data_IF_344719082394
#
_entry.id   IF_344719082394
#
_cell.length_a   1.000
_cell.length_b   1.000
_cell.length_c   1.000
_cell.angle_alpha   90.00
_cell.angle_beta   90.00
_cell.angle_gamma   90.00
#
_symmetry.space_group_name_H-M   'P 1'
#
loop_
_entity.id
_entity.type
_entity.pdbx_description
1 polymer ?
#
# COMPACT_ATOMS: atom_id res chain seq x y z
N UNK A 1 61.34 25.14 -44.08
CA UNK A 1 60.23 24.57 -42.99
C UNK A 1 60.11 23.25 -43.46
N UNK A 2 60.24 22.25 -42.15
CA UNK A 2 60.28 20.90 -42.11
C UNK A 2 60.61 20.16 -43.07
N UNK A 3 61.38 19.47 -43.10
CA UNK A 3 62.48 18.74 -43.76
C UNK A 3 61.44 17.30 -44.19
N UNK A 4 61.44 16.87 -45.21
CA UNK A 4 60.99 15.17 -45.59
C UNK A 4 62.08 14.44 -44.90
N UNK A 5 61.74 12.96 -44.32
CA UNK A 5 62.41 12.23 -43.54
C UNK A 5 62.06 10.43 -44.03
N UNK A 6 62.59 10.16 -44.40
CA UNK A 6 62.60 8.62 -45.61
C UNK A 6 61.68 7.66 -44.34
N UNK A 7 61.11 6.83 -45.11
CA UNK A 7 60.72 6.08 -45.28
C UNK A 7 62.00 4.86 -44.78
N UNK A 8 61.55 4.19 -43.28
CA UNK A 8 62.22 3.17 -43.32
C UNK A 8 61.53 1.84 -43.27
N UNK A 9 61.43 1.28 -44.52
CA UNK A 9 60.98 0.17 -44.47
C UNK A 9 60.79 -1.46 -43.08
N UNK A 10 60.01 -1.20 -42.34
CA UNK A 10 59.60 -2.34 -41.39
C UNK A 10 58.47 -3.33 -42.08
N UNK A 11 58.94 -4.51 -42.83
CA UNK A 11 57.91 -5.38 -43.24
C UNK A 11 56.85 -5.56 -42.06
N UNK A 12 55.40 -4.52 -42.24
CA UNK A 12 54.66 -5.39 -41.74
C UNK A 12 53.42 -6.24 -42.37
N UNK A 13 53.97 -7.60 -41.57
CA UNK A 13 52.94 -8.60 -42.87
C UNK A 13 51.62 -7.91 -42.52
N UNK A 14 51.14 -7.72 -43.25
CA UNK A 14 49.49 -7.21 -43.24
C UNK A 14 48.84 -8.54 -43.61
N UNK A 15 47.85 -8.70 -43.14
CA UNK A 15 47.11 -9.57 -43.45
C UNK A 15 45.81 -9.79 -44.37
N UNK A 16 46.02 -10.70 -45.38
CA UNK A 16 45.16 -10.45 -46.68
C UNK A 16 43.53 -9.91 -46.81
N UNK A 17 43.41 -9.66 -45.96
CA UNK A 17 41.95 -8.83 -45.43
C UNK A 17 41.57 -7.47 -45.99
N UNK A 18 42.91 -6.98 -45.17
CA UNK A 18 42.70 -5.57 -45.79
C UNK A 18 43.51 -4.49 -46.93
N UNK A 19 44.23 -5.97 -48.07
CA UNK A 19 43.86 -5.32 -48.95
C UNK A 19 43.43 -4.56 -50.27
N UNK A 20 42.72 -4.47 -50.09
CA UNK A 20 41.22 -3.95 -51.18
C UNK A 20 41.03 -2.41 -50.55
N UNK A 21 41.06 -2.25 -49.33
CA UNK A 21 40.92 -0.81 -49.17
C UNK A 21 41.64 0.15 -49.37
N UNK A 22 43.32 -0.27 -48.99
CA UNK A 22 43.96 1.05 -49.78
C UNK A 22 44.48 1.43 -51.12
N UNK A 23 43.90 0.46 -52.00
CA UNK A 23 44.21 1.19 -53.44
C UNK A 23 43.24 1.62 -54.33
N UNK A 24 41.89 1.75 -53.63
CA UNK A 24 40.86 2.95 -53.87
C UNK A 24 40.89 4.31 -53.64
N UNK A 25 41.95 4.47 -52.61
CA UNK A 25 42.34 5.94 -52.07
C UNK A 25 43.10 6.68 -53.06
N UNK A 26 43.84 6.13 -54.19
CA UNK A 26 44.86 7.16 -54.35
C UNK A 26 44.90 6.99 -55.89
N UNK A 27 43.56 7.09 -57.07
CA UNK A 27 43.48 7.13 -57.92
C UNK A 27 42.30 7.65 -58.55
N UNK A 28 41.70 8.45 -58.20
CA UNK A 28 40.49 9.57 -58.83
C UNK A 28 41.00 11.01 -58.65
N UNK A 29 41.21 11.31 -60.20
CA UNK A 29 41.46 12.62 -60.27
C UNK A 29 40.06 13.47 -60.24
N UNK A 30 39.54 14.48 -59.34
CA UNK A 30 38.42 15.00 -59.63
C UNK A 30 38.80 16.05 -60.12
N UNK A 31 38.17 15.85 -60.95
CA UNK A 31 38.21 17.46 -62.29
C UNK A 31 36.93 18.15 -62.30
N UNK A 32 36.90 19.30 -61.57
CA UNK A 32 36.20 20.73 -61.41
C UNK A 32 35.94 21.02 -63.01
N UNK A 33 34.27 20.92 -63.18
CA UNK A 33 33.68 21.76 -64.18
C UNK A 33 32.65 21.96 -63.80
N UNK A 34 32.26 23.53 -64.25
CA UNK A 34 31.48 24.50 -64.61
C UNK A 34 30.70 25.11 -63.33
N UNK A 35 30.60 26.42 -63.21
CA UNK A 35 29.59 27.16 -61.97
C UNK A 35 28.18 28.15 -62.10
N UNK A 36 27.52 26.66 -62.87
CA UNK A 36 26.41 27.40 -63.32
C UNK A 36 25.41 26.69 -63.46
N UNK A 37 25.27 25.82 -62.08
CA UNK A 37 23.47 24.67 -62.57
C UNK A 37 22.84 24.92 -60.93
N UNK A 38 21.75 25.97 -60.68
CA UNK A 38 21.25 26.40 -60.06
C UNK A 38 20.47 25.29 -59.10
N UNK A 39 20.73 25.22 -58.29
CA UNK A 39 20.19 24.17 -56.86
C UNK A 39 18.60 24.83 -56.56
N UNK A 40 18.15 24.75 -57.50
CA UNK A 40 16.22 24.71 -56.78
C UNK A 40 16.27 23.66 -55.87
N UNK A 41 16.83 23.84 -54.83
CA UNK A 41 16.24 22.84 -53.72
C UNK A 41 14.71 23.62 -53.06
N UNK A 42 13.56 23.76 -53.92
CA UNK A 42 12.23 24.02 -53.41
C UNK A 42 11.67 22.83 -52.27
N UNK A 43 11.36 22.63 -50.91
CA UNK A 43 10.35 22.78 -50.44
C UNK A 43 10.37 21.09 -50.10
N UNK A 44 11.03 20.77 -48.41
CA UNK A 44 10.42 19.79 -48.28
C UNK A 44 11.53 19.64 -46.27
N UNK A 45 12.64 20.64 -46.40
CA UNK A 45 13.31 20.52 -45.10
C UNK A 45 12.47 21.07 -43.86
N UNK A 46 10.76 21.54 -44.05
CA UNK A 46 10.62 22.87 -43.48
C UNK A 46 9.15 21.68 -42.21
N UNK A 47 8.86 20.75 -43.43
CA UNK A 47 8.16 19.98 -42.51
C UNK A 47 8.64 18.60 -41.67
N UNK A 48 9.86 18.42 -41.48
CA UNK A 48 10.86 17.85 -40.31
C UNK A 48 11.39 18.62 -39.44
N UNK A 49 11.31 19.76 -39.88
CA UNK A 49 11.80 20.42 -38.55
C UNK A 49 11.14 21.11 -37.64
N UNK A 50 10.14 21.04 -37.79
CA UNK A 50 8.93 21.48 -37.38
C UNK A 50 8.22 20.41 -36.75
N UNK A 51 8.54 18.98 -36.73
CA UNK A 51 8.21 18.21 -35.87
C UNK A 51 8.90 17.78 -34.60
N UNK A 52 10.69 18.11 -34.91
CA UNK A 52 11.48 17.95 -34.11
C UNK A 52 11.16 19.37 -32.78
N UNK A 53 10.37 20.16 -32.93
CA UNK A 53 10.74 21.63 -32.97
C UNK A 53 9.07 21.29 -31.92
N UNK A 54 8.05 19.75 -31.85
CA UNK A 54 6.92 19.92 -31.15
C UNK A 54 7.22 18.99 -30.08
N UNK A 55 8.35 18.58 -30.01
CA UNK A 55 8.89 17.89 -28.86
C UNK A 55 9.16 18.82 -27.22
N UNK A 56 9.96 19.97 -27.32
CA UNK A 56 10.07 20.73 -26.76
C UNK A 56 9.47 21.36 -25.72
N UNK A 57 8.39 21.04 -25.60
CA UNK A 57 7.10 21.15 -24.36
C UNK A 57 6.96 19.88 -23.49
N UNK A 58 7.02 18.70 -24.20
CA UNK A 58 6.91 17.46 -24.05
C UNK A 58 7.84 17.07 -23.29
N UNK A 59 9.22 17.79 -23.43
CA UNK A 59 9.78 16.45 -22.71
C UNK A 59 10.14 18.12 -21.13
N UNK A 60 9.22 19.12 -21.09
CA UNK A 60 9.07 19.63 -20.11
C UNK A 60 7.96 19.27 -19.01
N UNK A 61 6.90 18.53 -19.84
CA UNK A 61 5.45 18.09 -19.08
C UNK A 61 5.88 16.35 -18.84
N UNK A 62 6.92 16.04 -19.21
CA UNK A 62 7.35 14.47 -18.66
C UNK A 62 8.22 14.49 -17.55
N UNK A 63 9.00 15.58 -17.56
CA UNK A 63 9.58 16.27 -16.21
C UNK A 63 9.04 16.28 -15.10
N UNK A 64 7.81 17.55 -15.20
CA UNK A 64 6.81 17.45 -14.03
C UNK A 64 5.87 16.37 -14.10
N UNK A 65 5.56 15.59 -14.12
CA UNK A 65 4.86 14.34 -14.51
C UNK A 65 6.03 13.42 -13.69
N UNK A 66 6.69 13.38 -14.03
CA UNK A 66 8.01 12.26 -13.60
C UNK A 66 8.01 13.05 -12.18
N UNK A 67 8.18 14.70 -11.99
CA UNK A 67 8.50 14.95 -10.57
C UNK A 67 7.03 14.90 -9.59
N UNK A 68 5.76 15.40 -10.25
CA UNK A 68 4.80 14.84 -9.42
C UNK A 68 4.60 13.38 -9.09
N UNK A 69 5.35 12.25 -9.87
CA UNK A 69 5.14 10.89 -8.92
C UNK A 69 5.77 10.68 -7.86
N UNK A 70 6.93 11.31 -8.47
CA UNK A 70 8.60 11.33 -7.58
C UNK A 70 7.43 11.90 -5.87
N UNK A 71 7.16 13.01 -6.29
CA UNK A 71 6.45 14.06 -4.64
C UNK A 71 5.22 12.76 -4.27
N UNK A 72 4.87 12.25 -5.16
CA UNK A 72 3.17 11.63 -4.52
C UNK A 72 4.04 10.26 -3.73
N UNK A 73 5.07 9.34 -5.04
CA UNK A 73 5.73 8.45 -3.74
C UNK A 73 6.46 9.03 -2.89
N UNK A 74 6.61 10.00 -2.27
CA UNK A 74 7.34 10.05 -1.09
C UNK A 74 6.75 10.61 -0.20
N UNK A 75 5.25 11.30 -0.87
CA UNK A 75 4.04 11.87 0.28
C UNK A 75 3.36 10.43 0.40
N UNK A 76 3.03 9.20 -0.21
CA UNK A 76 2.74 8.25 0.37
C UNK A 76 3.81 7.29 1.22
N UNK A 77 5.45 7.08 0.62
CA UNK A 77 6.28 6.47 1.91
C UNK A 77 6.32 7.40 3.52
N UNK A 78 6.31 8.98 3.50
CA UNK A 78 5.82 9.50 4.39
C UNK A 78 4.58 9.29 5.05
N UNK A 79 3.18 9.13 4.62
CA UNK A 79 2.46 8.64 5.62
C UNK A 79 2.15 7.47 5.91
N UNK A 80 3.15 6.12 5.36
CA UNK A 80 3.24 4.97 5.68
C UNK A 80 3.96 5.05 6.76
N UNK A 81 4.99 5.47 6.88
CA UNK A 81 6.21 5.75 7.93
C UNK A 81 5.32 6.62 9.08
N UNK A 82 4.26 7.60 8.70
CA UNK A 82 3.65 8.46 9.76
C UNK A 82 2.45 7.15 10.57
N UNK A 83 1.94 6.52 9.79
CA UNK A 83 1.06 5.55 10.50
C UNK A 83 1.67 4.32 11.15
N UNK A 84 2.92 3.87 10.85
CA UNK A 84 3.99 3.41 11.74
C UNK A 84 4.04 4.13 12.88
N UNK A 85 3.67 4.62 12.98
CA UNK A 85 4.32 5.83 13.99
C UNK A 85 2.98 5.45 15.82
N UNK A 86 3.30 5.00 16.77
CA UNK A 86 2.77 4.73 17.84
C UNK A 86 1.99 6.03 18.31
N UNK A 87 2.19 7.02 18.27
CA UNK A 87 1.28 8.44 18.49
C UNK A 87 0.08 8.50 17.40
N UNK A 88 0.35 7.83 16.49
CA UNK A 88 -0.40 7.97 15.09
C UNK A 88 -1.98 6.81 15.44
N UNK A 89 -1.18 5.51 15.47
CA UNK A 89 -2.15 4.59 15.88
C UNK A 89 -2.70 4.54 16.96
N UNK A 90 -2.28 5.02 18.45
CA UNK A 90 -3.07 5.46 19.06
C UNK A 90 -3.90 6.77 18.95
N UNK A 91 -3.83 7.85 18.36
CA UNK A 91 -5.08 8.44 17.97
C UNK A 91 -6.41 7.99 17.06
N UNK A 92 -5.34 7.37 16.18
CA UNK A 92 -6.72 6.40 15.22
C UNK A 92 -7.24 5.47 16.78
N UNK A 93 -7.07 5.18 17.12
CA UNK A 93 -8.11 4.11 18.27
C UNK A 93 -8.54 4.67 18.87
N UNK A 94 -8.39 5.78 19.30
CA UNK A 94 -9.57 6.60 20.03
C UNK A 94 -10.34 6.88 18.99
N UNK A 95 -10.15 7.65 18.18
CA UNK A 95 -11.25 7.71 17.23
C UNK A 95 -12.29 7.23 17.09
N UNK A 96 -11.69 5.42 16.47
CA UNK A 96 -12.20 4.41 16.38
C UNK A 96 -12.92 4.49 17.38
N UNK A 97 -12.43 3.90 18.77
CA UNK A 97 -13.33 4.07 19.95
C UNK A 97 -14.42 4.74 19.91
N UNK A 98 -14.45 6.20 19.76
CA UNK A 98 -15.37 7.26 20.40
C UNK A 98 -16.51 6.88 18.81
N UNK A 99 -16.32 6.57 18.01
CA UNK A 99 -16.80 6.13 16.38
C UNK A 99 -17.79 5.34 16.56
N UNK A 100 -17.73 3.64 17.04
CA UNK A 100 -18.01 2.52 17.53
C UNK A 100 -18.81 2.70 18.43
N UNK A 101 -18.42 3.82 19.49
CA UNK A 101 -18.88 3.87 20.68
C UNK A 101 -20.53 4.51 20.83
N UNK A 102 -20.10 5.65 19.64
CA UNK A 102 -21.82 6.25 19.30
C UNK A 102 -22.22 5.23 18.22
N UNK A 103 -21.75 4.71 17.21
CA UNK A 103 -22.62 4.15 16.21
C UNK A 103 -22.97 2.51 16.61
N UNK A 104 -22.65 2.19 17.87
CA UNK A 104 -23.31 0.98 18.73
C UNK A 104 -24.18 1.23 19.66
N UNK A 105 -24.05 2.08 20.49
CA UNK A 105 -25.00 2.69 21.72
C UNK A 105 -24.20 1.88 22.77
N UNK A 106 -22.57 1.53 22.84
CA UNK A 106 -22.17 0.90 23.98
C UNK A 106 -20.83 1.36 24.18
N UNK A 107 -20.13 1.99 25.18
CA UNK A 107 -19.36 2.10 25.96
C UNK A 107 -18.05 1.42 25.33
N UNK A 108 -17.41 1.33 24.40
CA UNK A 108 -16.24 0.79 23.47
C UNK A 108 -14.65 1.81 23.92
N UNK A 109 -13.92 1.12 24.49
CA UNK A 109 -13.07 2.06 24.32
C UNK A 109 -11.50 0.92 24.32
N UNK A 110 -10.46 1.60 23.45
CA UNK A 110 -9.62 0.45 23.03
C UNK A 110 -8.82 1.62 23.30
N UNK A 111 -7.50 1.30 23.86
CA UNK A 111 -6.36 2.30 24.77
C UNK A 111 -5.08 2.61 23.39
N UNK A 112 -4.87 1.67 22.98
CA UNK A 112 -4.15 1.44 21.86
C UNK A 112 -3.91 0.44 20.80
N UNK A 113 -4.16 0.97 19.79
CA UNK A 113 -3.56 -0.45 18.48
C UNK A 113 -2.24 -0.04 17.87
N UNK A 114 -1.91 -1.33 17.70
CA UNK A 114 -0.74 -1.64 16.70
C UNK A 114 -0.83 -2.82 15.85
N UNK A 115 -0.97 -1.47 14.50
CA UNK A 115 -0.28 -2.37 13.26
C UNK A 115 0.67 -2.63 12.97
N UNK A 116 0.94 -3.80 12.45
CA UNK A 116 2.53 -4.44 11.38
C UNK A 116 1.93 -4.84 10.64
N UNK A 117 3.40 -4.24 9.79
CA UNK A 117 2.63 -4.44 8.22
C UNK A 117 2.59 -5.71 7.48
N UNK A 118 3.62 -7.08 7.96
CA UNK A 118 3.82 -8.16 8.10
C UNK A 118 3.47 -8.81 9.36
N UNK A 119 3.09 -8.33 9.96
CA UNK A 119 2.86 -8.92 11.73
C UNK A 119 1.10 -9.04 12.26
N UNK A 120 0.74 -9.45 13.15
CA UNK A 120 -0.70 -9.20 13.79
C UNK A 120 -1.01 -8.04 14.30
N UNK A 121 -2.12 -7.81 14.33
CA UNK A 121 -2.88 -6.66 14.43
C UNK A 121 -2.74 -6.62 16.21
N UNK A 122 -2.22 -6.10 16.65
CA UNK A 122 -2.70 -5.70 18.38
C UNK A 122 -3.73 -4.72 18.24
N UNK A 123 -4.05 -5.21 20.00
CA UNK A 123 -5.11 -3.97 20.53
C UNK A 123 -4.61 -4.52 21.56
N UNK A 124 -4.85 -3.50 22.68
CA UNK A 124 -4.24 -3.49 23.57
C UNK A 124 -5.68 -2.14 24.52
N UNK A 125 -5.89 -2.78 25.65
CA UNK A 125 -6.78 -2.17 26.93
C UNK A 125 -8.24 -2.20 26.23
N UNK A 126 -8.40 -3.27 25.57
CA UNK A 126 -9.66 -3.43 24.65
C UNK A 126 -10.96 -3.10 26.27
N UNK A 127 -11.81 -2.21 26.45
CA UNK A 127 -12.78 -2.22 26.93
C UNK A 127 -14.18 -2.16 26.68
N UNK A 128 -15.25 -3.14 27.17
CA UNK A 128 -16.73 -2.93 26.25
C UNK A 128 -17.34 -3.47 27.94
N UNK A 129 -18.51 -2.02 27.88
CA UNK A 129 -19.38 -1.69 28.80
C UNK A 129 -20.68 -2.81 28.60
N UNK A 130 -21.13 -2.97 29.62
CA UNK A 130 -22.77 -3.76 29.83
C UNK A 130 -23.92 -2.06 29.01
N UNK A 131 -24.61 -2.55 29.09
CA UNK A 131 -25.15 -1.70 28.51
C UNK A 131 -26.07 -1.16 29.84
N UNK A 132 -26.16 -1.80 31.26
CA UNK A 132 -25.99 -1.31 32.71
C UNK A 132 -25.33 -0.12 32.85
N UNK A 133 -24.15 -0.21 32.26
CA UNK A 133 -22.82 0.71 32.42
C UNK A 133 -21.83 0.30 33.63
N UNK A 134 -21.78 -1.31 33.44
CA UNK A 134 -20.97 -2.56 34.18
C UNK A 134 -19.76 -2.75 33.54
N UNK A 135 -18.41 -3.53 33.61
CA UNK A 135 -17.94 -4.02 32.56
C UNK A 135 -17.99 -5.63 31.88
N UNK A 136 -19.04 -5.27 30.65
CA UNK A 136 -18.94 -6.99 30.50
C UNK A 136 -17.52 -7.95 29.84
N UNK A 137 -16.72 -6.96 29.22
CA UNK A 137 -15.77 -7.44 28.72
C UNK A 137 -14.36 -6.33 28.52
N UNK A 138 -13.18 -7.07 29.61
CA UNK A 138 -11.70 -6.39 29.31
C UNK A 138 -11.08 -7.08 29.06
N UNK A 139 -9.90 -6.83 28.34
CA UNK A 139 -8.94 -7.58 27.76
C UNK A 139 -7.45 -6.99 27.63
N UNK A 140 -6.67 -6.98 28.41
CA UNK A 140 -5.68 -6.76 28.46
C UNK A 140 -4.89 -6.42 26.94
N UNK A 141 -4.63 -7.63 26.23
CA UNK A 141 -3.83 -8.01 24.58
C UNK A 141 -4.61 -8.70 24.31
N UNK A 142 -5.66 -8.49 22.31
CA UNK A 142 -5.99 -9.39 21.48
C UNK A 142 -4.86 -8.89 20.04
N UNK A 143 -4.71 -10.02 19.97
CA UNK A 143 -3.66 -9.93 19.06
C UNK A 143 -4.52 -10.77 17.65
N UNK A 144 -4.53 -10.60 16.32
CA UNK A 144 -5.06 -11.05 15.32
C UNK A 144 -4.44 -11.33 14.15
N UNK A 145 -4.24 -12.22 13.79
CA UNK A 145 -3.53 -12.70 12.71
C UNK A 145 -4.23 -13.10 11.30
N UNK A 146 -3.33 -12.74 10.31
CA UNK A 146 -3.70 -12.97 9.34
C UNK A 146 -5.24 -12.14 9.27
N UNK A 147 -5.52 -11.12 9.15
CA UNK A 147 -6.98 -10.73 9.23
C UNK A 147 -6.72 -10.37 7.50
N UNK A 148 -7.75 -10.86 7.17
CA UNK A 148 -8.28 -10.53 5.50
C UNK A 148 -9.95 -10.38 5.48
N UNK A 149 -10.18 -9.00 4.90
CA UNK A 149 -11.44 -8.73 4.78
C UNK A 149 -11.58 -8.72 2.93
N UNK A 150 -12.83 -9.63 2.91
CA UNK A 150 -13.02 -10.05 1.37
C UNK A 150 -14.26 -9.25 1.31
N UNK A 151 -14.62 -7.93 0.44
CA UNK A 151 -15.23 -7.02 -0.22
C UNK A 151 -16.13 -8.01 -0.62
N UNK A 152 -15.55 -8.54 -1.67
CA UNK A 152 -16.34 -9.29 -2.67
C UNK A 152 -17.29 -10.40 -1.91
N UNK A 153 -16.61 -11.13 -0.98
CA UNK A 153 -17.68 -12.10 -0.52
C UNK A 153 -18.24 -11.84 0.75
N UNK A 154 -17.90 -10.32 1.42
CA UNK A 154 -18.63 -9.95 2.48
C UNK A 154 -17.97 -10.81 4.17
N UNK A 155 -16.58 -11.27 3.81
CA UNK A 155 -16.22 -12.75 4.68
C UNK A 155 -15.16 -12.02 4.80
N UNK A 156 -15.35 -11.65 6.83
CA UNK A 156 -14.34 -11.45 7.51
C UNK A 156 -13.53 -12.63 7.99
N UNK A 157 -11.97 -13.23 7.21
CA UNK A 157 -11.38 -14.44 7.83
C UNK A 157 -10.43 -13.47 8.70
N UNK A 158 -10.22 -14.35 10.30
CA UNK A 158 -9.42 -14.30 11.11
C UNK A 158 -8.75 -15.38 10.72
N UNK A 159 -7.17 -15.66 10.81
CA UNK A 159 -6.19 -16.56 10.67
C UNK A 159 -6.69 -17.18 12.00
N UNK A 160 -5.58 -16.62 12.98
CA UNK A 160 -5.43 -16.79 14.81
C UNK A 160 -6.15 -15.18 15.21
N UNK A 161 -7.06 -15.63 16.31
CA UNK A 161 -7.12 -14.73 17.46
C UNK A 161 -6.76 -15.51 18.71
N UNK A 162 -5.93 -14.47 19.54
CA UNK A 162 -5.46 -14.80 20.38
C UNK A 162 -5.39 -13.53 21.68
N UNK A 163 -6.06 -14.30 22.77
CA UNK A 163 -6.58 -13.10 23.53
C UNK A 163 -5.78 -13.14 24.96
N UNK A 164 -5.07 -12.14 25.44
CA UNK A 164 -4.12 -12.63 26.81
C UNK A 164 -4.97 -11.55 28.01
N UNK A 165 -5.20 -12.43 29.43
CA UNK A 165 -5.49 -11.36 30.17
C UNK A 165 -6.56 -10.93 30.20
N UNK A 166 -7.55 -11.19 29.80
CA UNK A 166 -8.98 -10.79 29.88
C UNK A 166 -9.89 -11.13 31.04
N UNK A 167 -11.16 -10.35 31.06
CA UNK A 167 -12.04 -10.57 32.34
C UNK A 167 -13.24 -10.28 31.47
N UNK A 168 -14.10 -11.49 31.89
CA UNK A 168 -15.58 -11.42 31.36
C UNK A 168 -16.26 -11.45 32.56
N UNK A 169 -17.44 -10.70 32.45
CA UNK A 169 -18.55 -10.91 33.62
C UNK A 169 -19.57 -10.89 32.75
N UNK A 170 -20.04 -12.21 33.07
CA UNK A 170 -21.45 -12.79 32.36
C UNK A 170 -22.28 -12.37 33.81
N UNK A 171 -23.32 -12.00 33.54
CA UNK A 171 -24.66 -11.17 34.29
C UNK A 171 -25.73 -11.86 33.45
N UNK A 172 -26.82 -12.34 34.43
CA UNK A 172 -28.19 -12.39 34.77
C UNK A 172 -28.40 -11.18 35.08
N UNK A 173 -29.38 -10.44 34.18
CA UNK A 173 -30.45 -8.95 34.32
C UNK A 173 -31.15 -9.73 35.72
N UNK A 174 -31.06 -9.05 36.47
CA UNK A 174 -32.23 -8.39 37.84
C UNK A 174 -33.81 -8.78 37.51
N UNK A 175 -34.28 -10.10 37.37
CA UNK A 175 -35.35 -9.76 37.08
C UNK A 175 -35.93 -10.18 35.85
N UNK A 176 -34.68 -10.64 34.97
CA UNK A 176 -34.90 -11.47 33.51
C UNK A 176 -34.09 -12.47 33.32
N UNK A 177 -34.51 -13.67 31.98
CA UNK A 177 -33.93 -14.94 31.83
C UNK A 177 -32.75 -14.40 30.93
N UNK A 178 -32.48 -13.47 30.40
CA UNK A 178 -31.37 -12.76 29.43
C UNK A 178 -30.16 -12.42 30.26
N UNK A 179 -29.12 -12.65 29.63
CA UNK A 179 -27.38 -12.08 30.34
C UNK A 179 -27.60 -10.99 29.10
N UNK A 180 -26.33 -9.88 30.25
CA UNK A 180 -26.12 -8.80 29.94
C UNK A 180 -25.51 -8.74 28.01
N UNK A 181 -24.86 -10.04 28.03
CA UNK A 181 -23.96 -10.44 26.74
C UNK A 181 -25.25 -10.36 25.66
N UNK A 182 -26.42 -11.38 25.73
CA UNK A 182 -27.37 -11.18 25.05
C UNK A 182 -28.48 -9.97 24.57
N UNK A 183 -28.32 -9.29 25.48
CA UNK A 183 -29.03 -7.71 25.29
C UNK A 183 -27.90 -6.97 24.92
N UNK A 184 -26.59 -7.24 25.03
CA UNK A 184 -25.84 -6.38 23.95
C UNK A 184 -25.85 -6.52 22.78
N UNK A 185 -25.54 -7.87 22.41
CA UNK A 185 -25.46 -8.53 21.33
C UNK A 185 -27.29 -8.16 20.46
N UNK A 186 -28.02 -8.40 21.07
CA UNK A 186 -29.49 -7.77 20.40
C UNK A 186 -29.14 -6.46 20.17
N UNK A 187 -29.10 -5.74 20.53
CA UNK A 187 -28.59 -3.95 20.61
C UNK A 187 -27.60 -3.85 19.65
N UNK A 188 -26.42 -4.04 19.47
CA UNK A 188 -25.41 -4.15 18.41
C UNK A 188 -25.56 -4.93 16.84
N UNK A 189 -26.19 -5.87 16.85
CA UNK A 189 -26.76 -6.48 16.10
C UNK A 189 -27.94 -5.92 15.23
N UNK A 190 -28.76 -5.24 16.51
CA UNK A 190 -30.58 -4.90 15.53
C UNK A 190 -31.45 -6.31 15.50
N UNK A 191 -32.93 -6.29 15.84
CA UNK A 191 -33.57 -6.76 15.80
C UNK A 191 -33.54 -7.21 14.36
N UNK A 192 -33.52 -7.10 13.34
CA UNK A 192 -32.93 -6.94 12.15
C UNK A 192 -32.43 -8.23 11.25
N UNK A 193 -32.69 -9.77 11.74
CA UNK A 193 -32.84 -10.57 11.11
C UNK A 193 -33.37 -10.58 9.43
N UNK A 194 -34.50 -9.60 9.14
CA UNK A 194 -34.69 -9.76 8.21
C UNK A 194 -34.53 -8.53 6.93
N UNK A 195 -33.05 -8.35 6.40
CA UNK A 195 -32.45 -7.93 5.56
C UNK A 195 -31.60 -9.43 4.48
N UNK A 196 -32.04 -9.99 3.91
CA UNK A 196 -31.90 -10.65 2.91
C UNK A 196 -31.16 -10.06 1.81
N UNK A 197 -29.73 -9.58 2.40
CA UNK A 197 -28.39 -9.00 2.13
C UNK A 197 -27.21 -9.70 1.92
N UNK A 198 -26.83 -10.53 1.28
CA UNK A 198 -25.44 -11.45 1.80
C UNK A 198 -25.14 -11.63 2.93
N UNK A 199 -25.49 -13.20 3.54
CA UNK A 199 -24.60 -13.79 4.60
C UNK A 199 -23.18 -12.73 5.12
N UNK A 200 -22.85 -12.19 5.27
CA UNK A 200 -21.55 -11.91 6.17
C UNK A 200 -21.33 -12.68 7.26
N UNK A 201 -19.98 -13.26 6.45
CA UNK A 201 -19.67 -14.61 7.72
C UNK A 201 -18.26 -14.38 7.92
N UNK A 202 -18.41 -14.34 9.46
CA UNK A 202 -16.91 -14.67 10.11
C UNK A 202 -16.28 -15.36 10.18
N UNK A 203 -15.07 -16.20 9.62
CA UNK A 203 -14.18 -17.46 9.38
C UNK A 203 -13.24 -17.18 10.55
N UNK A 204 -13.44 -17.50 11.72
CA UNK A 204 -12.08 -17.77 12.73
C UNK A 204 -11.13 -18.98 12.73
N UNK A 205 -10.14 -19.31 12.03
CA UNK A 205 -9.18 -20.39 12.10
C UNK A 205 -9.31 -20.75 13.74
N UNK A 206 -8.18 -20.48 14.06
CA UNK A 206 -8.08 -20.47 15.56
C UNK A 206 -8.32 -19.81 16.96
N UNK A 207 -8.70 -20.02 18.18
CA UNK A 207 -8.60 -19.34 19.22
C UNK A 207 -7.91 -19.86 20.17
N UNK A 208 -7.24 -18.53 20.80
CA UNK A 208 -6.30 -18.84 22.14
C UNK A 208 -6.55 -18.18 22.81
N UNK A 209 -7.15 -18.86 24.35
CA UNK A 209 -7.16 -17.49 25.19
C UNK A 209 -6.27 -18.03 26.79
N UNK A 210 -4.91 -17.37 26.31
CA UNK A 210 -4.53 -17.08 27.90
C UNK A 210 -5.05 -15.96 28.88
N UNK A 211 -4.99 -16.77 30.51
CA UNK A 211 -5.61 -15.78 31.34
C UNK A 211 -6.56 -15.00 31.40
N UNK A 212 -8.24 -15.91 30.76
CA UNK A 212 -9.37 -15.30 30.79
C UNK A 212 -9.94 -15.61 32.17
N UNK A 213 -10.22 -14.76 32.91
CA UNK A 213 -10.77 -14.64 34.28
C UNK A 213 -12.56 -14.58 33.43
N UNK A 214 -12.99 -15.76 34.02
CA UNK A 214 -14.32 -15.70 33.96
C UNK A 214 -15.39 -15.72 35.30
N UNK A 215 -16.43 -14.60 35.42
CA UNK A 215 -17.24 -14.93 36.68
C UNK A 215 -18.71 -14.66 35.88
N UNK A 216 -19.39 -15.78 35.91
CA UNK A 216 -20.70 -15.69 36.28
C UNK A 216 -21.56 -15.15 37.58
N UNK A 217 -22.21 -14.57 37.39
CA UNK A 217 -23.42 -14.02 38.33
C UNK A 217 -24.45 -14.29 38.02
N UNK A 218 -25.30 -15.44 38.39
CA UNK A 218 -26.85 -15.78 38.49
C UNK A 218 -27.18 -15.47 39.93
N UNK A 219 -28.35 -14.20 39.83
CA UNK A 219 -28.84 -14.21 41.28
C UNK A 219 -30.35 -14.99 41.46
N UNK A 220 -30.36 -15.73 40.42
CA UNK A 220 -31.44 -16.94 40.42
C UNK A 220 -31.15 -18.35 41.41
N UNK A 221 -29.52 -18.80 41.34
CA UNK A 221 -28.95 -19.51 41.67
C UNK A 221 -28.62 -19.83 43.09
N UNK A 222 -29.43 -19.63 43.79
CA UNK A 222 -28.47 -20.15 45.35
C UNK A 222 -27.62 -21.53 45.64
#
# INVERSE_FOLDING_TARGET
MITAAAVSSQELSIPSTVAPFLVWVVTTPVTFDDPARSLRYTGKATSDLSAIKAYGPLRRAIRYLGLGAVVLLIVVAFLSVLLLYPVVQTGIAQWASVRLSKDLGIDLRVERVELRPFGPLRLHGLFVADLQGDTLVHVQRLDLTDVRYSSRSRTLRVGALSLSNGRFALRTVPGGTRSNLTELLDHVLGTDTTSSGSDASVLCGSFELDGLHFSFHDPHVE
#
